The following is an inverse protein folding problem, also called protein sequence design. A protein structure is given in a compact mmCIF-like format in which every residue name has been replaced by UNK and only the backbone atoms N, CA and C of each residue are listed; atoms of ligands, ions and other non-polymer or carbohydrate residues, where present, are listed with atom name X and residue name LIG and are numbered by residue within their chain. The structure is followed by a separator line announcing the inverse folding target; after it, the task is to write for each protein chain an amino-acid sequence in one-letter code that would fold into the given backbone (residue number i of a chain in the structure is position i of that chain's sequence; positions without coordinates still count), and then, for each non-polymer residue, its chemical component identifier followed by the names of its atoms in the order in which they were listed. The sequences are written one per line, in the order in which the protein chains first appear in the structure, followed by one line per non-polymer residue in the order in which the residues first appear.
data_IF_208388404153
#
_entry.id   IF_208388404153
#
_cell.length_a   1.000
_cell.length_b   1.000
_cell.length_c   1.000
_cell.angle_alpha   90.00
_cell.angle_beta   90.00
_cell.angle_gamma   90.00
#
_symmetry.space_group_name_H-M   'P 1'
#
loop_
_entity.id
_entity.type
_entity.pdbx_description
1 polymer ?
#
# COMPACT_ATOMS: atom_id res chain seq x y z
N UNK A 1 20.57 11.17 -6.95
CA UNK A 1 19.51 10.48 -7.22
C UNK A 1 18.46 10.13 -6.03
N UNK A 2 17.18 10.40 -5.90
CA UNK A 2 16.58 10.50 -4.78
C UNK A 2 15.93 8.92 -4.37
N UNK A 3 16.54 8.05 -3.34
CA UNK A 3 15.92 6.93 -3.23
C UNK A 3 14.69 6.97 -2.55
N UNK A 4 13.46 6.86 -3.04
CA UNK A 4 12.08 7.06 -2.63
C UNK A 4 11.93 5.61 -1.77
N UNK A 5 12.20 4.78 -1.99
CA UNK A 5 12.01 3.38 -1.15
C UNK A 5 12.95 3.18 -0.08
N UNK A 6 11.80 2.79 0.86
CA UNK A 6 12.58 3.00 2.29
C UNK A 6 13.49 1.24 2.36
N UNK A 7 14.81 0.96 2.26
CA UNK A 7 15.94 0.19 2.19
C UNK A 7 16.10 -0.70 3.13
N UNK A 8 15.41 -0.62 4.66
CA UNK A 8 16.09 -1.43 5.89
C UNK A 8 15.58 -2.46 5.64
N UNK A 9 16.60 -3.17 6.42
CA UNK A 9 16.34 -4.48 6.61
C UNK A 9 15.94 -5.21 7.77
N UNK A 10 14.85 -6.19 8.26
CA UNK A 10 14.05 -6.77 9.25
C UNK A 10 15.25 -6.40 10.55
N UNK A 11 16.62 -6.33 10.83
CA UNK A 11 17.32 -6.41 11.85
C UNK A 11 17.38 -4.75 11.83
N UNK A 12 17.39 -3.98 10.93
CA UNK A 12 17.63 -2.64 10.98
C UNK A 12 16.06 -2.03 11.68
N UNK A 13 15.28 -2.66 11.48
CA UNK A 13 14.18 -1.99 12.12
C UNK A 13 13.51 -2.18 13.57
N UNK A 14 14.06 -3.87 13.43
CA UNK A 14 14.14 -4.47 15.14
C UNK A 14 15.14 -3.63 16.40
N UNK A 15 16.22 -2.89 15.40
CA UNK A 15 17.08 -2.34 16.14
C UNK A 15 16.27 -0.70 16.52
N UNK A 16 15.64 -0.46 15.35
CA UNK A 16 14.95 0.94 15.52
C UNK A 16 13.94 1.26 16.57
N UNK A 17 13.50 0.41 17.09
CA UNK A 17 12.36 -0.42 17.73
C UNK A 17 11.46 1.03 17.46
N UNK A 18 11.06 1.18 16.21
CA UNK A 18 10.13 2.71 16.12
C UNK A 18 8.84 2.51 17.17
N UNK A 19 8.49 3.11 17.69
CA UNK A 19 6.55 3.22 18.33
C UNK A 19 5.95 3.82 17.73
N UNK A 20 6.03 4.79 16.28
CA UNK A 20 5.35 5.13 15.12
C UNK A 20 5.76 4.58 13.70
N UNK A 21 4.89 4.58 13.25
CA UNK A 21 4.78 4.22 11.56
C UNK A 21 4.37 5.67 11.25
N UNK A 22 5.29 5.66 9.59
CA UNK A 22 5.09 7.20 9.03
C UNK A 22 4.77 6.26 7.27
N UNK A 23 3.66 6.92 6.79
CA UNK A 23 3.20 6.56 5.55
C UNK A 23 3.38 7.47 4.82
N UNK A 24 4.19 7.87 3.56
CA UNK A 24 4.24 8.95 2.39
C UNK A 24 3.12 8.60 1.62
N UNK A 25 2.00 9.49 1.87
CA UNK A 25 1.02 9.60 0.58
C UNK A 25 1.13 11.13 -0.51
N UNK A 26 1.51 10.48 -2.09
CA UNK A 26 1.51 11.62 -2.68
C UNK A 26 0.41 10.88 -3.91
N UNK A 27 0.86 11.53 -5.37
CA UNK A 27 -0.25 11.24 -6.24
C UNK A 27 0.53 10.88 -7.38
N UNK A 28 0.33 10.88 -8.77
CA UNK A 28 0.77 10.55 -9.96
C UNK A 28 -0.13 11.50 -10.95
N UNK A 29 -0.19 12.59 -10.84
CA UNK A 29 -0.61 13.87 -11.78
C UNK A 29 -0.19 14.55 -12.43
N UNK A 30 -1.25 15.54 -13.28
CA UNK A 30 -0.37 17.12 -13.35
C UNK A 30 0.10 18.05 -12.71
N UNK A 31 1.50 18.39 -12.70
CA UNK A 31 1.19 19.78 -12.34
C UNK A 31 1.79 20.73 -13.46
N UNK A 32 1.21 21.06 -14.11
CA UNK A 32 1.80 21.89 -15.03
C UNK A 32 2.83 21.46 -16.26
N UNK A 33 3.27 22.46 -16.96
CA UNK A 33 4.26 21.80 -18.24
C UNK A 33 5.52 21.80 -18.06
N UNK A 34 5.97 22.03 -15.89
CA UNK A 34 6.97 22.04 -15.90
C UNK A 34 7.78 21.12 -14.50
N UNK A 35 6.58 20.71 -14.12
CA UNK A 35 6.85 19.68 -12.93
C UNK A 35 6.57 18.14 -13.62
N UNK A 36 7.32 17.68 -12.88
CA UNK A 36 6.84 15.83 -12.80
C UNK A 36 5.45 15.36 -12.53
N UNK A 37 4.62 14.38 -13.14
CA UNK A 37 3.67 13.79 -12.38
C UNK A 37 3.62 13.34 -10.91
N UNK A 38 5.22 13.11 -10.56
CA UNK A 38 5.23 12.31 -9.50
C UNK A 38 5.68 13.65 -8.17
N UNK A 39 5.49 14.83 -8.64
CA UNK A 39 6.26 15.86 -7.83
C UNK A 39 5.24 15.51 -5.84
N UNK A 40 4.15 15.30 -6.08
CA UNK A 40 3.52 15.23 -4.35
C UNK A 40 4.44 14.05 -4.06
N UNK A 41 4.47 12.72 -4.72
CA UNK A 41 5.12 11.78 -4.12
C UNK A 41 6.85 12.19 -3.66
N UNK A 42 7.12 12.58 -4.94
CA UNK A 42 8.45 13.17 -4.04
C UNK A 42 8.80 14.08 -2.53
N UNK A 43 7.65 14.94 -3.02
CA UNK A 43 7.48 16.19 -1.58
C UNK A 43 7.24 15.20 -0.34
N UNK A 44 6.28 14.24 -0.64
CA UNK A 44 5.84 13.65 1.04
C UNK A 44 7.13 12.57 1.39
N UNK A 45 7.54 12.04 0.47
CA UNK A 45 9.28 11.36 0.31
C UNK A 45 9.97 11.93 1.31
N UNK A 46 10.23 12.80 0.46
CA UNK A 46 11.67 13.96 1.18
C UNK A 46 11.43 14.23 2.85
N UNK A 47 10.35 14.90 3.08
CA UNK A 47 9.67 15.14 4.14
C UNK A 47 9.70 14.14 5.21
N UNK A 48 9.08 12.77 4.79
CA UNK A 48 8.75 11.42 5.95
C UNK A 48 10.13 11.05 5.89
N UNK A 49 11.26 11.31 5.05
CA UNK A 49 12.90 11.05 5.11
C UNK A 49 13.59 11.72 6.36
N UNK A 50 13.01 13.21 5.83
CA UNK A 50 14.01 13.68 7.50
C UNK A 50 13.24 13.92 8.51
N UNK A 51 11.97 13.16 8.79
CA UNK A 51 11.80 12.60 10.05
C UNK A 51 12.23 11.82 10.75
N UNK A 52 12.24 10.61 9.35
CA UNK A 52 12.71 9.16 9.67
C UNK A 52 14.15 9.75 10.44
N UNK A 53 14.86 10.50 9.78
CA UNK A 53 16.46 10.88 9.84
C UNK A 53 16.80 12.02 11.37
N UNK A 54 15.67 12.42 12.09
CA UNK A 54 15.61 12.96 12.88
C UNK A 54 14.82 12.17 13.70
N UNK A 55 14.05 11.15 14.05
CA UNK A 55 13.15 10.67 15.38
C UNK A 55 13.25 9.10 15.05
N UNK A 56 12.89 8.02 15.77
CA UNK A 56 12.96 6.42 15.23
C UNK A 56 11.55 6.25 15.29
N UNK A 57 11.65 6.40 13.96
CA UNK A 57 10.16 5.61 13.02
C UNK A 57 10.11 4.86 12.07
N UNK A 58 9.41 4.14 11.97
CA UNK A 58 9.02 2.92 10.59
C UNK A 58 8.60 3.81 9.71
N UNK A 59 9.65 4.15 8.60
CA UNK A 59 9.10 4.37 7.15
C UNK A 59 8.52 3.68 6.46
N UNK A 60 7.35 3.75 5.88
CA UNK A 60 6.65 2.68 4.99
C UNK A 60 7.03 3.35 3.49
N UNK A 61 6.88 2.65 2.60
CA UNK A 61 7.13 2.53 1.48
C UNK A 61 6.10 3.28 0.71
N UNK A 62 6.18 4.65 0.04
CA UNK A 62 4.70 5.87 -0.47
C UNK A 62 3.64 5.03 -1.22
N UNK A 63 2.74 5.20 -1.06
CA UNK A 63 1.85 5.10 -2.05
C UNK A 63 1.32 6.47 -2.86
N UNK A 64 2.17 6.15 -3.78
CA UNK A 64 1.93 6.91 -5.33
C UNK A 64 1.29 7.39 -6.41
N UNK A 65 -0.33 6.51 -5.93
CA UNK A 65 -1.44 6.67 -6.78
C UNK A 65 -2.30 6.87 -5.31
N UNK A 66 -2.79 8.31 -6.29
CA UNK A 66 -4.24 8.64 -5.19
C UNK A 66 -5.37 8.97 -5.51
N UNK A 67 -6.19 9.97 -5.01
CA UNK A 67 -7.63 10.24 -5.31
C UNK A 67 -7.15 11.54 -6.45
N UNK A 68 -7.13 11.77 -7.49
CA UNK A 68 -6.57 12.84 -8.69
C UNK A 68 -7.53 12.81 -10.10
N UNK A 69 -8.83 12.57 -9.90
CA UNK A 69 -10.05 12.13 -10.82
C UNK A 69 -10.16 14.09 -11.28
N UNK A 70 -9.58 14.78 -10.89
CA UNK A 70 -9.99 15.96 -11.10
C UNK A 70 -9.09 16.48 -12.42
N UNK A 71 -7.80 15.84 -12.23
CA UNK A 71 -6.91 15.60 -13.13
C UNK A 71 -6.98 14.19 -14.11
N UNK A 72 -8.29 13.75 -14.29
CA UNK A 72 -8.09 12.49 -15.21
C UNK A 72 -8.12 13.05 -16.46
N UNK A 73 -8.56 13.78 -17.12
CA UNK A 73 -8.39 14.91 -17.70
C UNK A 73 -7.40 15.05 -18.77
N UNK A 74 -6.25 14.91 -18.56
CA UNK A 74 -4.61 15.32 -18.51
C UNK A 74 -3.91 13.74 -18.66
N UNK A 75 -3.28 13.78 -19.88
CA UNK A 75 -2.68 12.56 -20.28
C UNK A 75 -1.38 12.39 -19.60
N UNK A 76 -1.33 11.19 -18.96
CA UNK A 76 -0.17 10.69 -17.89
C UNK A 76 -0.82 10.61 -16.38
N UNK A 77 -2.14 11.58 -16.06
CA UNK A 77 -2.76 11.23 -14.51
C UNK A 77 -3.51 9.82 -14.65
N UNK A 78 -2.43 9.29 -13.32
CA UNK A 78 -3.62 7.84 -12.93
C UNK A 78 -4.00 8.00 -11.61
N UNK A 79 -5.29 7.49 -11.62
CA UNK A 79 -5.70 7.73 -10.35
C UNK A 79 -6.81 6.63 -9.52
N UNK A 80 -6.80 6.35 -8.85
CA UNK A 80 -7.92 5.41 -7.93
C UNK A 80 -8.96 6.12 -6.84
N UNK A 81 -9.85 5.28 -7.07
CA UNK A 81 -11.15 5.73 -6.13
C UNK A 81 -10.82 6.46 -5.08
N UNK A 82 -11.53 7.20 -4.13
CA UNK A 82 -11.11 7.41 -2.56
C UNK A 82 -11.46 6.38 -1.83
N UNK A 83 -12.52 5.53 -2.25
CA UNK A 83 -13.07 3.97 -2.20
C UNK A 83 -11.38 2.88 -1.79
N UNK A 84 -10.88 3.03 -2.89
CA UNK A 84 -9.83 2.17 -3.01
C UNK A 84 -8.43 2.41 -2.21
N UNK A 85 -8.75 4.26 -2.50
CA UNK A 85 -7.07 4.44 -1.39
C UNK A 85 -7.17 4.08 -0.14
N UNK A 86 -8.33 4.58 0.23
CA UNK A 86 -8.85 4.08 1.87
C UNK A 86 -8.92 2.91 2.73
N UNK A 87 -9.42 1.81 1.27
CA UNK A 87 -9.13 0.63 1.56
C UNK A 87 -7.63 0.16 1.53
N UNK A 88 -6.79 0.33 0.92
CA UNK A 88 -5.69 0.36 0.72
C UNK A 88 -4.59 0.98 1.84
N UNK A 89 -4.83 1.99 2.55
CA UNK A 89 -4.60 2.92 4.15
C UNK A 89 -4.85 1.83 4.84
N UNK A 90 -6.15 1.19 5.42
CA UNK A 90 -6.94 0.84 6.30
C UNK A 90 -6.06 -0.52 6.22
N UNK A 91 -5.96 -1.41 5.17
CA UNK A 91 -4.87 -2.75 4.52
C UNK A 91 -3.66 -2.26 5.62
N UNK A 92 -2.67 -0.84 5.08
CA UNK A 92 -1.25 -0.97 5.96
C UNK A 92 -1.63 -0.58 7.34
N UNK A 93 -2.39 0.26 7.65
CA UNK A 93 -2.95 0.50 8.64
C UNK A 93 -2.70 -0.65 9.72
N UNK A 94 -3.78 -2.08 9.25
CA UNK A 94 -4.27 -2.86 10.12
C UNK A 94 -2.98 -4.31 10.06
N UNK A 95 -2.04 -3.76 9.23
CA UNK A 95 -1.15 -4.94 9.07
C UNK A 95 0.10 -4.29 9.71
N UNK A 96 0.15 -3.03 10.08
CA UNK A 96 1.32 -2.52 10.59
C UNK A 96 0.64 -2.38 12.17
N UNK A 97 -0.21 -2.43 12.54
CA UNK A 97 -1.29 -2.75 13.96
C UNK A 97 -0.49 -4.20 14.40
N UNK A 98 -1.24 -5.03 14.06
CA UNK A 98 -0.88 -6.59 13.77
C UNK A 98 0.50 -7.14 13.92
N UNK A 99 1.51 -6.13 13.34
CA UNK A 99 2.81 -6.31 13.52
C UNK A 99 3.66 -5.95 14.83
N UNK A 100 3.44 -4.74 15.63
CA UNK A 100 3.28 -4.79 17.25
C UNK A 100 4.33 -3.92 16.92
N UNK A 101 4.90 -3.14 18.22
CA UNK A 101 6.37 -2.69 18.31
C UNK A 101 7.33 -4.31 18.23
N UNK A 102 8.35 -3.92 17.82
CA UNK A 102 9.35 -4.50 17.88
C UNK A 102 9.75 -4.97 19.05
N UNK A 103 9.59 -6.60 20.04
CA UNK A 103 10.16 -6.63 21.24
C UNK A 103 11.78 -6.76 21.43
N UNK A 104 12.10 -6.42 22.59
CA UNK A 104 13.39 -6.76 23.38
C UNK A 104 13.42 -8.03 23.20
N UNK A 105 13.97 -8.86 22.73
CA UNK A 105 14.74 -10.17 23.23
C UNK A 105 14.14 -11.24 22.09
N UNK A 106 13.64 -11.05 20.81
CA UNK A 106 14.16 -12.02 19.72
C UNK A 106 12.57 -13.13 19.17
N UNK A 107 11.91 -13.47 19.97
CA UNK A 107 10.65 -14.00 19.66
C UNK A 107 10.25 -13.74 18.54
N UNK A 108 10.19 -14.16 17.04
CA UNK A 108 9.14 -13.72 16.17
C UNK A 108 7.76 -14.60 16.71
N UNK A 109 6.48 -14.48 16.50
CA UNK A 109 5.38 -15.38 16.80
C UNK A 109 5.53 -15.60 15.55
N UNK A 110 4.94 -17.32 15.80
CA UNK A 110 5.13 -18.43 14.84
C UNK A 110 3.51 -18.07 14.67
N UNK A 111 3.39 -18.28 12.87
CA UNK A 111 2.20 -17.61 12.30
C UNK A 111 1.22 -18.68 13.03
N UNK A 112 0.06 -17.96 13.56
CA UNK A 112 -1.05 -19.31 13.32
C UNK A 112 -1.81 -18.95 12.56
N UNK A 113 -2.16 -18.43 11.43
CA UNK A 113 -2.55 -17.42 10.29
C UNK A 113 -2.33 -18.26 8.88
N UNK A 114 -1.78 -19.32 8.30
CA UNK A 114 -2.02 -20.01 7.41
C UNK A 114 -3.12 -19.99 7.14
N UNK A 115 -3.69 -20.73 8.00
CA UNK A 115 -4.75 -21.83 7.58
C UNK A 115 -6.24 -21.21 7.17
N UNK A 116 -6.18 -19.72 7.57
CA UNK A 116 -7.88 -18.84 6.92
C UNK A 116 -7.76 -18.19 5.52
N UNK A 117 -6.59 -18.03 4.82
CA UNK A 117 -6.49 -17.99 3.55
C UNK A 117 -6.88 -18.75 2.57
N UNK A 118 -6.37 -20.26 2.80
CA UNK A 118 -6.63 -21.38 2.00
C UNK A 118 -8.14 -22.25 2.43
N UNK A 119 -9.00 -21.57 3.57
CA UNK A 119 -11.02 -21.47 3.14
C UNK A 119 -11.32 -20.92 2.26
N UNK A 120 -11.12 -21.12 0.61
CA UNK A 120 -12.47 -20.57 -0.10
C UNK A 120 -13.77 -21.69 0.24
N UNK A 121 -14.59 -20.89 0.26
CA UNK A 121 -15.93 -21.53 0.39
C UNK A 121 -16.33 -22.19 -1.07
N UNK A 122 -16.47 -23.79 -0.80
CA UNK A 122 -17.14 -24.58 -2.53
C UNK A 122 -18.17 -23.62 -3.34
N UNK A 123 -18.11 -23.59 -4.41
CA UNK A 123 -18.48 -24.79 -5.22
C UNK A 123 -20.05 -24.35 -5.30
N UNK A 124 -20.34 -24.33 -6.60
CA UNK A 124 -21.27 -24.43 -7.16
C UNK A 124 -20.86 -24.78 -8.86
N UNK A 125 -20.83 -25.95 -8.94
CA UNK A 125 -20.72 -27.20 -10.18
C UNK A 125 -21.91 -26.66 -11.20
N UNK A 126 -21.74 -26.06 -12.40
CA UNK A 126 -22.83 -26.00 -13.22
C UNK A 126 -22.44 -26.65 -14.49
N UNK A 127 -23.22 -27.90 -14.55
CA UNK A 127 -23.07 -29.29 -15.59
C UNK A 127 -24.03 -28.22 -16.91
N UNK A 128 -23.42 -28.83 -18.11
CA UNK A 128 -24.08 -27.92 -19.44
C UNK A 128 -25.42 -28.89 -19.28
N UNK A 129 -26.49 -27.61 -20.05
CA UNK A 129 -27.48 -28.34 -20.67
C UNK A 129 -27.50 -28.43 -22.37
N UNK A 130 -27.51 -29.50 -23.05
CA UNK A 130 -27.75 -29.36 -24.46
C UNK A 130 -29.25 -29.71 -24.90
N UNK A 131 -30.11 -28.24 -25.35
CA UNK A 131 -30.81 -28.70 -26.19
C UNK A 131 -32.29 -28.66 -26.11
N UNK A 132 -33.24 -28.07 -27.29
CA UNK A 132 -32.84 -28.12 -28.11
C UNK A 132 -33.79 -26.86 -28.42
N UNK A 133 -33.74 -26.03 -30.09
CA UNK A 133 -34.32 -25.38 -30.70
C UNK A 133 -35.71 -26.10 -30.92
N UNK A 134 -36.86 -24.96 -31.49
CA UNK A 134 -37.27 -24.71 -32.58
C UNK A 134 -37.94 -23.12 -32.97
N UNK A 135 -38.07 -22.60 -33.64
CA UNK A 135 -38.17 -21.44 -34.82
C UNK A 135 -39.93 -21.35 -34.19
N UNK A 136 -40.41 -20.25 -34.61
CA UNK A 136 -41.12 -19.56 -36.35
C UNK A 136 -40.36 -18.56 -36.75
#
# INVERSE_FOLDING_TARGET
MINALPTATTTEERHRNAPIAILPVGSFEQHGDHLPLSTDTIIATLICRKIADAYPVLLLPPITISCSHEHSAWPGTVSISARTLHAVITDVYDSVTRAGPPRPGGGQRPRRQLRAQQRRPGGQHRRPRDGPVPHP
#
